data_IF_439738471082
#
_entry.id   IF_439738471082
#
_cell.length_a   1.000
_cell.length_b   1.000
_cell.length_c   1.000
_cell.angle_alpha   90.00
_cell.angle_beta   90.00
_cell.angle_gamma   90.00
#
_symmetry.space_group_name_H-M   'P 1'
#
loop_
_entity.id
_entity.type
_entity.pdbx_description
1 polymer ?
#
# COMPACT_ATOMS: atom_id res chain seq x y z
N UNK A 1 -30.43 -9.29 16.65
CA UNK A 1 -29.06 -8.80 16.28
C UNK A 1 -28.48 -7.50 15.33
N UNK A 2 -28.22 -6.49 15.53
CA UNK A 2 -27.88 -5.30 15.06
C UNK A 2 -26.20 -5.82 14.51
N UNK A 3 -26.55 -5.30 13.02
CA UNK A 3 -25.26 -5.26 12.82
C UNK A 3 -24.89 -3.79 12.14
N UNK A 4 -24.01 -3.49 12.99
CA UNK A 4 -23.48 -1.82 13.11
C UNK A 4 -22.33 -1.55 11.76
N UNK A 5 -22.08 -0.34 10.86
CA UNK A 5 -21.19 -0.28 10.50
C UNK A 5 -20.18 0.65 11.11
N UNK A 6 -19.00 0.63 11.48
CA UNK A 6 -18.33 1.45 12.41
C UNK A 6 -17.23 1.81 12.12
N UNK A 7 -16.68 1.23 11.32
CA UNK A 7 -15.49 1.62 10.37
C UNK A 7 -15.06 1.91 8.92
N UNK A 8 -15.00 2.65 8.15
CA UNK A 8 -14.98 3.55 7.00
C UNK A 8 -13.95 3.91 6.89
N UNK A 9 -12.77 3.39 6.11
CA UNK A 9 -11.46 4.10 5.84
C UNK A 9 -11.63 4.19 4.21
N UNK A 10 -11.37 5.32 3.85
CA UNK A 10 -10.99 5.01 1.82
C UNK A 10 -9.54 5.86 1.92
N UNK A 11 -8.55 5.17 1.29
CA UNK A 11 -7.12 5.83 0.73
C UNK A 11 -7.13 6.29 -0.56
N UNK A 12 -7.14 6.78 -1.48
CA UNK A 12 -6.62 7.54 -2.74
C UNK A 12 -5.06 8.17 -2.72
N UNK A 13 -4.64 7.31 -3.61
CA UNK A 13 -3.28 8.00 -4.05
C UNK A 13 -3.17 7.98 -5.84
N UNK A 14 -1.96 9.22 -6.01
CA UNK A 14 -1.61 9.54 -7.12
C UNK A 14 -0.41 10.05 -7.52
N UNK A 15 0.34 9.44 -8.82
CA UNK A 15 1.37 9.94 -8.73
C UNK A 15 1.34 10.10 -10.07
N UNK A 16 2.06 11.46 -10.68
CA UNK A 16 1.87 12.55 -11.62
C UNK A 16 3.04 13.44 -11.85
N UNK A 17 2.79 13.71 -12.81
CA UNK A 17 3.71 14.59 -13.59
C UNK A 17 3.12 15.95 -13.20
N UNK A 18 3.86 17.07 -12.57
CA UNK A 18 4.04 18.02 -12.35
C UNK A 18 5.30 19.17 -12.76
N UNK A 19 5.01 19.85 -13.81
CA UNK A 19 6.17 20.39 -14.55
C UNK A 19 7.47 19.12 -15.08
N UNK A 20 8.46 19.92 -14.37
CA UNK A 20 9.75 19.29 -14.18
C UNK A 20 9.99 17.96 -13.75
N UNK A 21 9.07 17.96 -12.49
CA UNK A 21 8.93 17.37 -11.06
C UNK A 21 7.89 16.00 -11.48
N UNK A 22 7.76 15.25 -10.26
CA UNK A 22 6.84 14.46 -9.91
C UNK A 22 6.00 14.96 -8.90
N UNK A 23 4.97 14.91 -8.69
CA UNK A 23 3.61 15.07 -7.37
C UNK A 23 3.33 13.68 -6.52
N UNK A 24 3.58 13.23 -5.75
CA UNK A 24 2.81 12.20 -4.85
C UNK A 24 2.16 12.76 -3.97
N UNK A 25 1.01 12.15 -4.05
CA UNK A 25 0.02 12.61 -3.04
C UNK A 25 -1.05 10.91 -2.67
N UNK A 26 -0.79 10.79 -0.86
CA UNK A 26 -2.47 9.95 -0.56
C UNK A 26 -2.99 10.90 -0.28
N UNK A 27 -3.84 10.48 0.56
CA UNK A 27 -5.50 11.15 0.86
C UNK A 27 -6.12 10.20 1.63
N UNK A 28 -5.73 10.03 2.94
CA UNK A 28 -7.16 9.06 3.85
C UNK A 28 -8.00 9.72 4.06
N UNK A 29 -9.15 9.34 3.52
CA UNK A 29 -10.10 9.93 4.55
C UNK A 29 -11.08 8.80 4.79
N UNK A 30 -11.72 8.45 6.38
CA UNK A 30 -12.25 7.41 6.94
C UNK A 30 -12.87 8.26 8.44
N UNK A 31 -14.07 6.93 9.07
CA UNK A 31 -14.65 6.92 10.40
C UNK A 31 -13.94 8.66 11.13
N UNK A 32 -12.48 7.79 11.52
CA UNK A 32 -11.93 7.75 12.30
C UNK A 32 -11.08 9.32 12.24
N UNK A 33 -10.52 9.62 11.03
CA UNK A 33 -9.67 10.84 10.73
C UNK A 33 -9.77 11.35 9.05
N UNK A 34 -9.11 12.30 8.72
CA UNK A 34 -9.08 12.63 7.62
C UNK A 34 -7.88 13.74 7.12
N UNK A 35 -6.56 12.67 6.20
CA UNK A 35 -5.36 13.38 6.26
C UNK A 35 -4.86 12.94 4.88
N UNK A 36 -3.87 14.16 4.49
CA UNK A 36 -3.34 14.14 3.40
C UNK A 36 -1.71 14.19 3.89
N UNK A 37 -0.33 13.57 2.58
CA UNK A 37 1.08 13.59 2.83
C UNK A 37 0.91 13.55 1.32
N UNK A 38 1.98 15.02 1.04
CA UNK A 38 2.28 14.98 -0.23
C UNK A 38 4.02 15.47 -0.50
N UNK A 39 4.20 14.65 -1.49
CA UNK A 39 5.94 15.39 -1.77
C UNK A 39 5.87 15.67 -3.86
N UNK A 40 7.05 16.70 -3.98
CA UNK A 40 7.16 16.79 -5.12
C UNK A 40 8.88 15.74 -5.26
N UNK A 41 8.98 15.38 -6.23
CA UNK A 41 10.43 14.98 -6.26
C UNK A 41 11.23 14.95 -7.84
N UNK A 42 12.56 14.70 -7.62
CA UNK A 42 13.01 14.74 -9.05
C UNK A 42 12.96 13.62 -10.12
N UNK A 43 12.31 13.56 -10.78
CA UNK A 43 12.18 12.09 -11.66
C UNK A 43 14.05 11.61 -11.97
N UNK A 44 14.21 11.97 -12.22
CA UNK A 44 15.89 11.16 -12.19
C UNK A 44 16.82 10.59 -11.18
N UNK A 45 16.40 11.16 -9.93
CA UNK A 45 16.91 11.08 -8.79
C UNK A 45 15.62 10.73 -7.84
N UNK A 46 14.38 10.46 -7.65
CA UNK A 46 13.76 10.50 -6.53
C UNK A 46 14.27 11.26 -5.44
N UNK A 47 14.77 12.44 -5.50
CA UNK A 47 15.30 13.23 -4.22
C UNK A 47 13.71 14.19 -3.99
N UNK A 48 13.29 13.75 -3.31
CA UNK A 48 12.82 15.12 -2.48
C UNK A 48 12.81 16.74 -2.57
N UNK A 49 12.09 17.07 -3.11
CA UNK A 49 11.63 18.80 -3.29
C UNK A 49 11.21 19.63 -2.75
N UNK A 50 10.04 19.52 -1.82
CA UNK A 50 9.22 20.02 -0.98
C UNK A 50 8.19 18.62 -0.29
N UNK A 51 7.63 18.88 0.54
CA UNK A 51 6.83 17.75 1.19
C UNK A 51 5.81 18.51 2.04
N UNK A 52 4.59 17.55 2.02
CA UNK A 52 3.51 18.89 3.30
C UNK A 52 2.63 17.85 3.87
N UNK A 53 2.20 17.93 5.24
CA UNK A 53 1.56 17.57 5.55
C UNK A 53 0.14 17.49 6.25
N UNK A 54 -0.85 17.21 5.58
CA UNK A 54 -2.43 17.77 6.50
C UNK A 54 -3.25 17.08 7.13
N UNK A 55 -3.79 17.52 8.49
CA UNK A 55 -4.52 16.54 8.94
C UNK A 55 -5.76 17.26 9.05
N UNK A 56 -6.98 17.39 8.23
CA UNK A 56 -7.87 18.03 7.62
C UNK A 56 -8.82 17.97 9.00
N UNK A 57 -9.18 16.52 9.50
CA UNK A 57 -10.00 16.33 10.88
C UNK A 57 -9.14 15.05 11.72
N UNK A 58 -8.31 15.53 12.37
CA UNK A 58 -7.62 14.82 13.85
C UNK A 58 -8.45 14.41 14.49
N UNK A 59 -7.97 13.25 15.68
CA UNK A 59 -8.86 12.72 16.47
C UNK A 59 -9.22 13.43 17.91
N UNK A 60 -10.17 13.22 18.48
CA UNK A 60 -9.99 13.97 19.94
C UNK A 60 -10.00 15.65 19.94
N UNK A 61 -10.98 15.92 19.10
CA UNK A 61 -11.31 17.38 18.48
C UNK A 61 -10.15 18.39 18.46
N UNK A 62 -8.39 17.93 18.14
CA UNK A 62 -8.07 18.74 17.72
C UNK A 62 -7.78 19.76 16.83
N UNK A 63 -7.33 20.31 16.59
CA UNK A 63 -7.64 21.55 15.20
C UNK A 63 -6.75 21.28 14.30
N UNK A 64 -7.56 21.67 13.07
CA UNK A 64 -6.80 20.80 11.73
C UNK A 64 -5.42 21.81 11.46
N UNK A 65 -4.09 20.78 11.08
CA UNK A 65 -2.61 20.95 10.64
C UNK A 65 -2.53 21.08 9.33
N UNK A 66 -1.69 21.99 9.19
CA UNK A 66 -1.62 21.86 7.25
C UNK A 66 0.16 22.76 7.39
N UNK A 67 1.07 21.97 7.36
CA UNK A 67 2.49 22.50 7.51
C UNK A 67 3.68 21.88 6.20
N UNK A 68 4.40 22.62 6.13
CA UNK A 68 5.29 22.01 4.77
C UNK A 68 5.97 21.34 6.03
N UNK A 69 6.95 20.48 5.36
CA UNK A 69 7.73 18.96 6.16
C UNK A 69 9.21 19.31 5.72
N UNK A 70 9.77 20.67 5.95
CA UNK A 70 11.19 21.04 5.39
C UNK A 70 11.79 19.59 6.03
N UNK A 71 11.86 18.75 6.84
CA UNK A 71 13.06 17.74 7.50
C UNK A 71 13.03 17.09 6.13
N UNK A 72 11.84 16.75 5.52
CA UNK A 72 12.43 15.74 4.30
C UNK A 72 12.96 15.97 3.15
N UNK A 73 13.29 17.45 2.54
CA UNK A 73 14.08 18.25 1.33
C UNK A 73 15.21 17.14 1.33
N UNK A 74 15.63 17.03 0.65
CA UNK A 74 16.85 15.88 -0.07
C UNK A 74 17.01 14.74 0.28
N UNK A 75 15.72 13.99 0.77
CA UNK A 75 15.71 12.66 0.85
C UNK A 75 15.10 11.99 0.03
N UNK A 76 16.27 10.85 -0.75
CA UNK A 76 15.51 10.10 -1.57
C UNK A 76 14.41 9.38 -1.40
N UNK A 77 13.31 9.44 -1.81
CA UNK A 77 12.14 8.45 -1.75
C UNK A 77 12.24 7.43 -2.70
N UNK A 78 13.15 6.13 -2.27
CA UNK A 78 13.47 4.73 -2.43
C UNK A 78 13.84 4.17 -1.91
N UNK A 79 14.13 2.66 -2.10
CA UNK A 79 14.09 1.31 -1.17
C UNK A 79 15.29 1.98 0.39
N UNK A 80 15.01 1.30 1.68
CA UNK A 80 15.99 1.33 2.87
C UNK A 80 16.40 2.39 3.11
N UNK A 81 17.24 2.86 2.76
CA UNK A 81 17.45 4.18 2.94
C UNK A 81 16.55 5.54 3.02
N UNK A 82 15.79 5.50 2.22
CA UNK A 82 14.66 6.39 2.44
C UNK A 82 13.72 6.12 3.45
N UNK A 83 13.36 4.88 3.40
CA UNK A 83 12.37 4.67 4.63
C UNK A 83 12.88 5.00 6.07
N UNK A 84 14.24 4.70 6.23
CA UNK A 84 14.87 5.03 7.56
C UNK A 84 14.95 6.63 7.48
N UNK A 85 15.51 7.43 7.01
CA UNK A 85 15.41 8.96 6.40
C UNK A 85 13.91 9.43 6.81
N UNK A 86 13.38 8.45 6.11
CA UNK A 86 11.68 9.24 6.55
C UNK A 86 11.49 9.33 7.86
N UNK A 87 11.50 7.95 8.51
CA UNK A 87 10.89 7.42 10.38
C UNK A 87 12.19 8.35 11.10
N UNK A 88 13.23 9.14 10.46
CA UNK A 88 14.30 10.41 11.35
C UNK A 88 13.54 11.73 11.18
N UNK A 89 12.90 11.75 10.16
CA UNK A 89 12.24 13.01 9.51
C UNK A 89 10.79 13.74 10.01
N UNK A 90 10.56 12.55 10.28
CA UNK A 90 9.28 12.44 10.87
C UNK A 90 9.03 11.97 12.52
N UNK A 91 9.79 12.14 13.13
CA UNK A 91 10.06 11.70 14.71
C UNK A 91 8.86 12.45 15.45
N UNK A 92 8.62 13.40 15.15
CA UNK A 92 7.65 14.44 15.56
C UNK A 92 6.42 14.79 15.08
N UNK A 93 6.44 13.57 14.15
CA UNK A 93 4.80 13.68 13.70
C UNK A 93 3.95 12.60 13.93
N UNK A 94 2.42 12.45 14.18
CA UNK A 94 1.74 11.46 14.27
C UNK A 94 2.28 10.13 13.57
N UNK A 95 1.61 8.98 13.96
CA UNK A 95 2.28 7.84 13.06
C UNK A 95 1.47 7.85 11.57
N UNK A 96 0.34 8.59 11.82
CA UNK A 96 -0.16 8.33 10.15
C UNK A 96 0.36 9.24 9.03
N UNK A 97 1.02 10.31 9.47
CA UNK A 97 1.90 10.89 8.73
C UNK A 97 3.18 9.84 7.65
N UNK A 98 3.87 9.17 8.96
CA UNK A 98 5.00 8.32 9.02
C UNK A 98 4.23 7.22 8.08
N UNK A 99 3.00 6.79 7.93
CA UNK A 99 2.07 5.85 6.86
C UNK A 99 1.80 5.95 5.70
N UNK A 100 1.30 7.24 5.59
CA UNK A 100 0.78 8.05 4.44
C UNK A 100 2.13 8.24 3.24
N UNK A 101 3.20 8.71 4.01
CA UNK A 101 4.76 9.06 3.56
C UNK A 101 5.21 8.05 2.77
N UNK A 102 5.09 7.00 3.56
CA UNK A 102 5.56 5.58 3.59
C UNK A 102 4.83 5.23 1.76
N UNK A 103 3.71 4.92 2.23
CA UNK A 103 3.02 5.06 0.91
C UNK A 103 3.28 5.76 -0.29
N UNK A 104 3.26 6.71 -0.52
CA UNK A 104 3.67 7.82 -1.39
C UNK A 104 5.27 7.01 -2.10
N UNK A 105 5.89 6.69 -1.16
CA UNK A 105 7.35 6.10 -1.45
C UNK A 105 6.96 4.79 -2.39
N UNK A 106 6.15 3.81 -1.53
CA UNK A 106 5.64 2.42 -2.58
C UNK A 106 4.70 2.64 -3.51
N UNK A 107 4.31 4.48 -3.84
CA UNK A 107 3.72 4.41 -5.09
C UNK A 107 4.26 4.73 -6.51
N UNK A 108 5.63 5.64 -5.93
CA UNK A 108 6.41 6.45 -6.84
C UNK A 108 7.22 5.47 -6.68
N UNK A 109 7.69 4.02 -6.81
CA UNK A 109 8.69 3.14 -7.01
C UNK A 109 7.34 1.94 -8.24
N UNK A 110 6.34 2.06 -7.51
CA UNK A 110 5.02 1.56 -9.00
C UNK A 110 5.23 2.12 -10.23
N UNK A 111 5.16 3.24 -10.03
CA UNK A 111 5.18 4.58 -11.23
C UNK A 111 6.32 4.61 -11.91
N UNK A 112 7.85 4.17 -11.70
CA UNK A 112 8.99 4.15 -12.31
C UNK A 112 9.10 3.29 -13.52
N UNK A 113 7.75 2.34 -13.50
CA UNK A 113 7.63 1.77 -14.96
C UNK A 113 7.54 3.06 -16.20
N UNK A 114 7.32 3.95 -15.82
CA UNK A 114 6.78 5.12 -16.80
C UNK A 114 7.80 6.19 -17.39
N UNK A 115 8.75 6.18 -15.88
CA UNK A 115 9.97 6.85 -15.98
C UNK A 115 11.18 6.33 -15.92
N UNK A 116 11.58 4.54 -16.27
CA UNK A 116 12.48 4.42 -16.77
C UNK A 116 13.64 5.03 -17.51
N UNK A 117 13.26 5.39 -18.27
CA UNK A 117 14.02 6.40 -19.27
C UNK A 117 15.08 7.62 -17.90
N UNK A 118 14.51 8.27 -17.31
CA UNK A 118 14.51 9.37 -16.72
C UNK A 118 15.76 8.67 -15.54
N UNK A 119 15.04 7.61 -15.15
CA UNK A 119 16.01 6.66 -13.84
C UNK A 119 17.04 5.96 -15.17
N UNK A 120 17.46 5.84 -15.54
CA UNK A 120 18.64 5.97 -16.21
C UNK A 120 18.56 4.53 -17.21
N UNK A 121 17.53 3.69 -17.18
CA UNK A 121 17.69 2.57 -18.16
C UNK A 121 17.49 2.69 -19.63
N UNK A 122 18.00 2.39 -20.55
CA UNK A 122 17.70 2.98 -22.16
C UNK A 122 16.55 2.10 -22.69
N UNK A 123 15.69 1.15 -22.29
CA UNK A 123 14.41 0.51 -22.74
C UNK A 123 13.78 0.05 -21.22
N UNK A 124 12.99 -0.06 -21.50
CA UNK A 124 11.59 -0.91 -20.90
C UNK A 124 12.21 -2.38 -20.28
N UNK A 125 12.72 -3.06 -21.26
CA UNK A 125 13.24 -4.57 -20.85
C UNK A 125 14.31 -4.08 -19.64
N UNK A 126 15.28 -3.13 -19.93
CA UNK A 126 16.53 -3.31 -19.63
C UNK A 126 15.67 -3.02 -18.08
N UNK A 127 15.04 -1.93 -17.69
CA UNK A 127 14.41 -2.23 -16.20
C UNK A 127 13.65 -2.91 -16.11
N UNK A 128 12.74 -4.33 -16.59
CA UNK A 128 12.19 -5.34 -16.44
C UNK A 128 13.30 -5.97 -16.18
N UNK A 129 14.09 -6.24 -16.56
CA UNK A 129 15.27 -7.30 -16.03
C UNK A 129 16.14 -7.04 -14.93
N UNK A 130 16.43 -6.15 -14.60
CA UNK A 130 16.96 -5.25 -13.27
C UNK A 130 15.79 -5.51 -12.24
N UNK A 131 14.09 -5.12 -11.97
CA UNK A 131 13.40 -5.88 -11.47
C UNK A 131 13.12 -7.02 -11.20
N UNK A 132 13.20 -8.07 -11.94
CA UNK A 132 13.31 -9.44 -11.79
C UNK A 132 14.80 -10.08 -10.80
N UNK A 133 15.38 -9.30 -10.94
CA UNK A 133 16.92 -9.48 -10.35
C UNK A 133 16.51 -9.33 -8.82
N UNK A 134 16.21 -7.80 -8.56
CA UNK A 134 16.04 -6.78 -7.60
C UNK A 134 14.68 -7.77 -6.53
N UNK A 135 13.90 -7.74 -7.24
CA UNK A 135 12.15 -8.49 -6.58
C UNK A 135 12.42 -10.07 -6.64
N UNK A 136 13.18 -10.44 -6.70
CA UNK A 136 13.54 -12.14 -6.51
C UNK A 136 13.00 -12.71 -5.11
N UNK A 137 11.95 -13.20 -5.26
CA UNK A 137 11.42 -14.07 -4.19
C UNK A 137 10.54 -12.69 -3.18
N UNK A 138 9.95 -11.72 -3.87
CA UNK A 138 9.48 -10.19 -3.15
C UNK A 138 8.05 -10.57 -3.07
N UNK A 139 7.38 -11.76 -3.77
CA UNK A 139 5.70 -11.71 -4.03
C UNK A 139 5.98 -13.01 -4.93
N UNK A 140 4.77 -13.66 -5.13
CA UNK A 140 3.84 -14.17 -6.06
C UNK A 140 5.15 -14.30 -7.43
N UNK A 141 5.01 -13.46 -8.01
CA UNK A 141 5.45 -12.73 -9.69
C UNK A 141 6.61 -13.77 -9.64
N UNK A 142 7.67 -12.68 -8.43
CA UNK A 142 8.63 -12.71 -8.61
C UNK A 142 9.39 -14.12 -8.03
N UNK A 143 8.52 -14.58 -7.61
CA UNK A 143 9.22 -15.98 -7.13
C UNK A 143 8.80 -17.34 -8.29
N UNK A 144 7.97 -17.31 -9.18
CA UNK A 144 7.65 -17.87 -9.76
C UNK A 144 8.25 -17.51 -11.50
N UNK A 145 9.47 -16.61 -11.45
CA UNK A 145 9.27 -16.18 -12.64
C UNK A 145 9.89 -17.06 -14.53
N UNK A 146 9.46 -18.60 -13.78
CA UNK A 146 9.92 -19.58 -14.48
C UNK A 146 8.39 -19.63 -15.50
N UNK A 147 7.14 -19.22 -14.56
CA UNK A 147 6.01 -19.86 -14.77
C UNK A 147 4.96 -19.00 -15.28
N UNK A 148 5.70 -17.55 -15.40
CA UNK A 148 5.10 -16.06 -15.76
C UNK A 148 5.19 -16.70 -17.51
N UNK A 149 3.52 -16.02 -17.66
CA UNK A 149 3.30 -16.38 -18.84
C UNK A 149 3.22 -14.68 -19.70
N UNK A 150 2.77 -13.54 -19.07
CA UNK A 150 2.87 -12.44 -18.87
C UNK A 150 3.95 -11.38 -18.27
N UNK A 151 4.98 -11.06 -19.48
CA UNK A 151 6.35 -10.23 -18.57
C UNK A 151 5.44 -8.77 -18.08
N UNK A 152 6.00 -8.30 -17.43
CA UNK A 152 5.73 -7.07 -16.76
C UNK A 152 5.85 -6.04 -17.95
N UNK A 153 6.81 -6.09 -18.15
CA UNK A 153 6.43 -4.64 -19.71
C UNK A 153 5.56 -4.72 -20.44
N UNK A 154 4.87 -6.10 -21.46
CA UNK A 154 3.98 -6.40 -21.89
C UNK A 154 2.41 -6.07 -21.03
N UNK A 155 2.28 -6.01 -19.67
CA UNK A 155 1.47 -5.79 -18.81
C UNK A 155 1.25 -4.34 -18.43
N UNK A 156 2.28 -3.75 -18.04
CA UNK A 156 2.25 -2.11 -17.63
C UNK A 156 2.12 -1.42 -19.09
N UNK A 157 2.65 -1.87 -20.20
CA UNK A 157 2.40 -1.45 -21.26
C UNK A 157 2.73 0.36 -21.35
N UNK A 158 2.30 0.45 -22.43
CA UNK A 158 2.92 2.26 -22.44
C UNK A 158 1.62 3.37 -21.76
N UNK A 159 1.15 4.43 -21.00
CA UNK A 159 1.14 5.22 -20.40
C UNK A 159 1.59 6.47 -20.96
N UNK A 160 0.42 7.27 -21.66
CA UNK A 160 -0.13 8.77 -21.81
C UNK A 160 -0.19 9.27 -21.25
N UNK A 161 0.91 11.01 -21.13
CA UNK A 161 -0.11 11.82 -19.99
C UNK A 161 0.98 11.79 -19.20
N UNK A 162 0.26 12.74 -18.30
CA UNK A 162 0.60 13.42 -16.49
C UNK A 162 0.59 12.12 -15.65
N UNK A 163 -0.78 11.42 -15.62
CA UNK A 163 -0.59 10.49 -14.59
C UNK A 163 0.05 9.36 -14.68
N UNK A 164 1.01 8.32 -14.03
CA UNK A 164 1.62 7.33 -13.63
C UNK A 164 1.34 6.92 -12.91
N UNK A 165 0.33 6.77 -11.94
CA UNK A 165 0.04 5.60 -11.34
C UNK A 165 -1.13 6.52 -10.03
N UNK A 166 -1.61 4.90 -9.93
CA UNK A 166 -3.04 5.75 -9.01
C UNK A 166 -3.22 4.51 -8.62
N UNK A 167 -3.48 4.43 -6.99
CA UNK A 167 -4.17 3.39 -6.09
C UNK A 167 -5.57 4.12 -5.57
N UNK A 168 -6.73 2.84 -5.37
CA UNK A 168 -7.66 3.33 -4.19
C UNK A 168 -7.05 1.65 -3.13
N UNK A 169 -7.79 2.57 -2.20
CA UNK A 169 -7.73 1.18 -1.12
C UNK A 169 -9.51 1.97 -0.10
N UNK A 170 -9.68 0.47 -0.18
CA UNK A 170 -10.99 0.98 0.98
C UNK A 170 -11.16 0.10 1.90
N UNK A 171 -11.73 -0.42 2.83
CA UNK A 171 -11.63 -0.70 4.27
C UNK A 171 -12.46 -0.26 5.06
N UNK A 172 -13.51 -1.25 5.52
CA UNK A 172 -14.72 -1.74 6.27
C UNK A 172 -15.13 -2.70 7.02
N UNK A 173 -15.24 -2.16 8.31
CA UNK A 173 -15.78 -2.98 9.17
C UNK A 173 -17.30 -2.83 9.62
N UNK A 174 -17.74 -3.80 10.07
CA UNK A 174 -19.34 -4.21 10.32
C UNK A 174 -18.64 -5.19 11.75
N UNK A 175 -19.51 -4.71 12.54
CA UNK A 175 -19.67 -4.81 14.41
C UNK A 175 -21.04 -5.70 14.50
N UNK A 176 -21.04 -6.86 14.92
CA UNK A 176 -21.95 -7.23 15.87
C UNK A 176 -21.59 -8.06 16.88
N UNK A 177 -22.68 -7.82 18.09
CA UNK A 177 -21.98 -8.91 19.31
C UNK A 177 -20.62 -8.94 19.64
N UNK A 178 -19.98 -10.08 19.56
CA UNK A 178 -18.61 -10.62 19.69
C UNK A 178 -18.08 -10.59 17.89
N UNK A 179 -18.63 -10.42 16.77
CA UNK A 179 -18.36 -10.89 15.77
C UNK A 179 -18.01 -9.58 14.80
N UNK A 180 -17.06 -9.32 13.94
CA UNK A 180 -16.48 -8.19 13.40
C UNK A 180 -16.39 -8.97 12.08
N UNK A 181 -17.10 -8.73 10.76
CA UNK A 181 -16.63 -8.53 9.34
C UNK A 181 -15.98 -7.14 8.76
N UNK A 182 -14.92 -7.45 8.28
CA UNK A 182 -13.72 -6.73 7.96
C UNK A 182 -13.70 -6.96 6.53
N UNK A 183 -13.76 -5.74 5.52
CA UNK A 183 -13.31 -5.59 3.67
C UNK A 183 -12.78 -5.06 3.41
N UNK A 184 -11.90 -5.32 3.15
CA UNK A 184 -10.70 -4.50 2.40
C UNK A 184 -10.47 -5.04 0.95
N UNK A 185 -10.40 -4.03 0.08
CA UNK A 185 -10.41 -3.99 -1.13
C UNK A 185 -8.90 -3.22 -1.41
N UNK A 186 -8.24 -3.12 -2.55
CA UNK A 186 -7.02 -2.67 -3.12
C UNK A 186 -7.14 -2.81 -4.73
N UNK A 187 -6.65 -1.19 -5.12
CA UNK A 187 -7.68 -1.29 -6.38
C UNK A 187 -6.35 -0.20 -7.39
N UNK A 188 -5.65 -0.42 -7.89
CA UNK A 188 -4.57 0.24 -8.53
C UNK A 188 -4.31 0.07 -10.07
N UNK A 189 -3.17 0.96 -10.60
CA UNK A 189 -3.43 0.51 -11.97
C UNK A 189 -2.73 -0.88 -12.77
N UNK A 190 -2.05 -1.77 -11.87
CA UNK A 190 -1.67 -2.69 -12.07
C UNK A 190 -2.20 -3.82 -11.33
N UNK A 191 -3.34 -3.93 -10.46
CA UNK A 191 -3.65 -4.84 -9.30
C UNK A 191 -5.22 -4.32 -8.77
N UNK A 192 -5.76 -5.15 -8.62
CA UNK A 192 -7.06 -5.69 -7.78
C UNK A 192 -7.45 -6.90 -7.62
N UNK A 193 -7.95 -6.79 -5.91
CA UNK A 193 -8.20 -7.76 -5.22
C UNK A 193 -9.17 -7.08 -4.11
N UNK A 194 -9.18 -8.08 -3.20
CA UNK A 194 -10.47 -8.25 -2.58
C UNK A 194 -9.57 -9.28 -0.91
N UNK A 195 -10.22 -9.05 0.59
CA UNK A 195 -10.42 -9.47 1.42
C UNK A 195 -11.33 -9.70 2.08
N UNK A 196 -11.73 -10.68 2.89
CA UNK A 196 -12.60 -10.21 3.56
C UNK A 196 -12.03 -11.31 4.95
N UNK A 197 -12.60 -10.68 6.40
CA UNK A 197 -12.30 -11.55 7.64
C UNK A 197 -13.31 -11.55 8.24
N UNK A 198 -13.96 -12.71 8.72
CA UNK A 198 -14.45 -12.60 9.78
C UNK A 198 -13.88 -12.69 10.99
N UNK A 199 -14.07 -11.93 12.31
CA UNK A 199 -13.14 -11.80 13.63
C UNK A 199 -14.05 -12.02 14.78
N UNK A 200 -13.45 -12.58 15.72
CA UNK A 200 -14.42 -13.12 16.98
C UNK A 200 -13.22 -12.63 17.73
N UNK A 201 -13.85 -12.33 18.96
CA UNK A 201 -13.90 -12.05 20.28
C UNK A 201 -12.46 -10.33 20.67
N UNK A 202 -12.00 -9.68 21.51
CA UNK A 202 -11.10 -9.29 21.85
C UNK A 202 -9.63 -9.50 20.92
N UNK A 203 -9.38 -10.60 20.90
CA UNK A 203 -8.11 -11.40 20.01
C UNK A 203 -8.20 -11.43 18.84
N UNK A 204 -9.71 -10.95 18.07
CA UNK A 204 -9.56 -11.05 16.83
C UNK A 204 -9.67 -12.28 16.36
N UNK A 205 -9.91 -13.61 16.75
CA UNK A 205 -9.48 -14.54 15.96
C UNK A 205 -10.22 -14.74 14.46
N UNK A 206 -9.45 -14.57 13.67
CA UNK A 206 -10.12 -15.10 12.22
C UNK A 206 -10.72 -16.60 12.28
N UNK A 207 -11.91 -16.44 11.99
CA UNK A 207 -12.89 -17.53 12.13
C UNK A 207 -13.39 -17.92 10.23
N UNK A 208 -13.24 -16.59 9.69
CA UNK A 208 -13.13 -16.99 7.82
C UNK A 208 -12.38 -16.22 7.22
N UNK A 209 -11.59 -16.54 6.42
CA UNK A 209 -10.82 -15.66 5.45
C UNK A 209 -10.88 -15.89 3.83
N UNK A 210 -11.15 -14.96 3.56
CA UNK A 210 -11.34 -14.95 1.74
C UNK A 210 -10.89 -14.06 1.14
N UNK A 211 -9.75 -14.42 0.08
CA UNK A 211 -9.32 -13.91 -0.59
C UNK A 211 -9.56 -13.74 -2.32
N UNK A 212 -9.55 -13.13 -3.00
CA UNK A 212 -9.70 -12.51 -4.16
C UNK A 212 -9.29 -11.49 -5.12
N UNK A 213 -8.30 -12.27 -6.02
CA UNK A 213 -7.70 -11.74 -7.28
C UNK A 213 -7.65 -11.23 -8.34
N UNK A 214 -8.57 -10.16 -9.05
CA UNK A 214 -9.23 -9.57 -10.07
C UNK A 214 -8.47 -9.12 -11.50
N UNK A 215 -7.42 -8.35 -11.12
CA UNK A 215 -6.53 -8.69 -11.66
C UNK A 215 -4.70 -8.35 -11.10
N UNK A 216 -4.19 -9.19 -12.01
CA UNK A 216 -2.96 -8.50 -11.77
C UNK A 216 -2.03 -9.36 -12.57
N UNK A 217 -0.40 -9.17 -13.13
CA UNK A 217 0.15 -8.83 -13.62
C UNK A 217 0.12 -10.56 -14.59
N UNK A 218 0.23 -11.75 -14.05
CA UNK A 218 0.14 -12.95 -14.13
C UNK A 218 -0.90 -13.64 -13.92
N UNK A 219 -1.01 -14.78 -14.48
CA UNK A 219 -2.09 -15.93 -13.91
C UNK A 219 -1.64 -16.58 -12.53
N UNK A 220 0.07 -16.47 -12.24
CA UNK A 220 0.48 -17.31 -11.35
C UNK A 220 0.18 -16.06 -10.03
N UNK A 221 -0.21 -15.01 -9.92
CA UNK A 221 -0.72 -14.40 -8.68
C UNK A 221 -2.09 -14.32 -8.52
N UNK A 222 -3.30 -15.63 -9.47
CA UNK A 222 -3.90 -14.87 -8.60
C UNK A 222 -4.43 -16.62 -7.26
N UNK A 223 -3.51 -17.42 -7.78
CA UNK A 223 -3.20 -18.80 -6.96
C UNK A 223 -2.92 -17.99 -5.48
N UNK A 224 -2.44 -17.11 -4.88
CA UNK A 224 -2.09 -16.03 -3.76
C UNK A 224 -3.51 -16.04 -3.44
N UNK A 225 -4.71 -15.62 -3.89
CA UNK A 225 -5.77 -15.66 -3.24
C UNK A 225 -6.61 -16.50 -2.23
N UNK A 226 -6.08 -18.11 -2.57
CA UNK A 226 -6.49 -19.30 -1.43
C UNK A 226 -5.39 -18.99 -0.26
N UNK A 227 -4.70 -18.45 -0.25
CA UNK A 227 -3.75 -18.32 0.61
C UNK A 227 -4.05 -17.33 1.85
N UNK A 228 -5.25 -16.47 1.49
CA UNK A 228 -5.81 -15.66 2.65
C UNK A 228 -6.40 -16.99 4.10
N UNK A 229 -6.84 -18.32 3.01
CA UNK A 229 -7.18 -19.10 4.29
C UNK A 229 -6.41 -18.91 5.34
N UNK A 230 -4.93 -19.21 5.26
CA UNK A 230 -3.59 -19.60 6.08
C UNK A 230 -4.17 -18.42 7.75
N UNK A 231 -5.02 -17.55 7.35
CA UNK A 231 -5.38 -16.93 8.58
C UNK A 231 -6.15 -17.41 9.44
N UNK A 232 -6.74 -18.73 9.10
CA UNK A 232 -7.86 -19.03 9.99
C UNK A 232 -7.20 -19.81 11.59
N UNK A 233 -7.92 -19.23 12.01
CA UNK A 233 -8.01 -19.84 13.62
C UNK A 233 -6.70 -19.06 14.33
N UNK A 234 -6.26 -18.12 13.58
CA UNK A 234 -5.11 -17.04 14.16
C UNK A 234 -5.86 -15.47 14.80
N UNK A 235 -5.25 -15.51 15.73
CA UNK A 235 -5.94 -14.32 16.81
C UNK A 235 -5.20 -12.75 15.51
N UNK A 236 -5.67 -11.91 15.44
CA UNK A 236 -4.71 -10.27 14.19
C UNK A 236 -4.50 -9.35 15.71
N UNK A 237 -5.52 -9.75 16.75
CA UNK A 237 -4.72 -8.74 17.70
C UNK A 237 -3.28 -8.49 17.71
N UNK A 238 -3.19 -7.00 17.80
CA UNK A 238 -1.44 -7.30 18.05
C UNK A 238 -0.52 -7.56 16.96
N UNK A 239 -0.72 -8.69 15.86
CA UNK A 239 0.01 -9.10 14.77
C UNK A 239 1.15 -7.86 14.15
N UNK A 240 1.59 -8.07 14.00
CA UNK A 240 3.16 -7.14 13.23
C UNK A 240 2.79 -8.04 11.08
N UNK A 241 2.96 -7.40 10.25
CA UNK A 241 3.03 -7.16 9.14
C UNK A 241 3.70 -8.67 8.90
N UNK A 242 5.13 -8.91 9.91
CA UNK A 242 6.23 -10.01 9.62
C UNK A 242 5.67 -11.08 10.41
N UNK A 243 4.28 -11.22 11.15
CA UNK A 243 3.76 -12.35 11.66
C UNK A 243 2.65 -12.99 10.70
N UNK A 244 2.12 -12.05 9.84
CA UNK A 244 0.99 -12.15 9.33
C UNK A 244 1.66 -12.33 8.29
N UNK A 245 2.79 -12.59 7.13
CA UNK A 245 2.83 -12.69 5.90
C UNK A 245 3.77 -14.05 6.03
N UNK A 246 3.61 -14.98 6.83
CA UNK A 246 4.32 -16.31 6.11
C UNK A 246 3.03 -17.17 6.70
N UNK A 247 2.21 -16.77 7.38
CA UNK A 247 0.24 -16.96 7.34
C UNK A 247 -0.09 -17.16 5.72
N UNK A 248 -0.14 -16.44 5.50
CA UNK A 248 -0.06 -15.81 3.82
C UNK A 248 0.82 -15.92 2.92
N UNK A 249 1.70 -17.50 2.68
CA UNK A 249 2.58 -17.82 2.16
C UNK A 249 3.92 -17.16 1.76
N UNK A 250 3.98 -15.73 2.62
CA UNK A 250 5.16 -15.21 2.85
C UNK A 250 5.53 -14.67 0.83
N UNK A 251 7.17 -14.72 0.55
CA UNK A 251 7.26 -14.83 -0.76
C UNK A 251 6.53 -15.40 -1.37
N UNK A 252 6.16 -16.57 -1.03
CA UNK A 252 5.17 -16.94 -1.81
C UNK A 252 3.80 -16.93 -2.04
N UNK A 253 3.40 -15.85 -1.47
CA UNK A 253 2.11 -14.99 -1.14
C UNK A 253 1.95 -13.81 -2.14
N UNK A 254 0.94 -13.00 -1.90
CA UNK A 254 1.02 -12.01 -2.52
C UNK A 254 0.74 -10.56 -1.41
N UNK A 255 1.73 -10.08 -2.07
CA UNK A 255 2.51 -8.70 -0.69
C UNK A 255 1.29 -7.45 0.15
N UNK A 256 0.45 -7.56 -1.44
CA UNK A 256 -0.77 -6.65 -1.31
C UNK A 256 -1.84 -7.33 -0.28
N UNK A 257 -2.35 -8.19 -0.51
CA UNK A 257 -3.13 -9.39 0.38
C UNK A 257 -2.48 -9.68 1.92
N UNK A 258 -1.70 -9.19 1.90
CA UNK A 258 -0.32 -9.07 2.97
C UNK A 258 -0.67 -8.20 4.23
N UNK A 259 -0.59 -6.61 3.11
CA UNK A 259 -0.88 -5.25 3.49
C UNK A 259 -2.31 -5.19 3.87
N UNK A 260 -3.36 -6.07 3.25
CA UNK A 260 -4.74 -5.58 3.70
C UNK A 260 -5.21 -6.44 4.54
N UNK A 261 -4.61 -7.53 5.34
CA UNK A 261 -4.19 -8.35 6.19
C UNK A 261 -3.85 -7.90 7.12
N UNK A 262 -2.41 -7.13 6.92
CA UNK A 262 -1.89 -6.37 8.46
C UNK A 262 -3.10 -5.30 8.51
N UNK A 263 -3.17 -4.36 7.78
CA UNK A 263 -3.91 -3.30 8.20
C UNK A 263 -5.47 -3.09 9.06
N UNK A 264 -6.14 -4.81 8.04
CA UNK A 264 -7.57 -5.21 8.71
C UNK A 264 -6.99 -5.37 10.52
N UNK A 265 -6.37 -5.98 10.88
CA UNK A 265 -5.61 -6.31 11.95
C UNK A 265 -5.64 -5.10 12.88
N UNK A 266 -5.01 -4.30 12.55
CA UNK A 266 -4.68 -2.62 13.52
C UNK A 266 -6.53 -1.87 13.55
N UNK A 267 -6.69 -1.95 12.04
CA UNK A 267 -8.32 -1.53 11.79
C UNK A 267 -8.96 -1.93 12.99
N UNK A 268 -9.07 -3.27 13.06
CA UNK A 268 -10.11 -3.83 14.03
C UNK A 268 -9.76 -3.74 15.42
N UNK A 269 -8.78 -2.92 15.33
CA UNK A 269 -8.38 -3.19 17.11
C UNK A 269 -8.62 -1.50 17.65
N UNK A 270 -9.01 -1.01 16.46
CA UNK A 270 -9.62 0.47 17.03
C UNK A 270 -10.77 1.05 17.09
N UNK A 271 -11.08 0.78 18.54
CA UNK A 271 -12.00 1.02 19.34
C UNK A 271 -12.73 2.59 18.89
#
# INVERSE_FOLDING_TARGET
>A
MEIVLDLVRHRYLTVQRDGPEVLVQTVQCGTLTEASARFTVDPHTFVIRAARWEWHRPPDSRAPVSVDVPELEGVEAYFKAGATALRAALVDYPPLALDLFTENIRALIQAESFLYAERGYSTLDDYVEHWKTFYLNACRYYSNLDRVSVGWGRYVGRREGPNLFHRFESLTRYSSEDIQTVRATINDSFHEMALRLVLKGEELEVKEAAGRVLRAPDRVCFEAADLARGLEGTALAGKSKKQIAPLLGGAQGCVHLINLAAASGVEASVS
#
